data_IF_874438919564
#
_entry.id   IF_874438919564
#
_cell.length_a   1.000
_cell.length_b   1.000
_cell.length_c   1.000
_cell.angle_alpha   90.00
_cell.angle_beta   90.00
_cell.angle_gamma   90.00
#
_symmetry.space_group_name_H-M   'P 1'
#
loop_
_entity.id
_entity.type
_entity.pdbx_description
1 polymer ?
#
# COMPACT_ATOMS: atom_id res chain seq x y z
N UNK A 1 -13.89 -2.82 3.06
CA UNK A 1 -12.40 -3.93 3.13
C UNK A 1 -11.83 -3.40 2.56
N UNK A 2 -10.39 -3.62 3.07
CA UNK A 2 -9.22 -3.15 2.24
C UNK A 2 -8.37 -4.26 1.77
N UNK A 3 -8.71 -3.65 0.10
CA UNK A 3 -7.99 -5.33 -1.12
C UNK A 3 -7.11 -4.77 -1.32
N UNK A 4 -5.79 -5.04 -1.41
CA UNK A 4 -4.67 -4.58 -2.40
C UNK A 4 -4.83 -5.37 -3.98
N UNK A 5 -5.02 -3.53 -4.48
CA UNK A 5 -5.20 -3.22 -6.12
C UNK A 5 -3.88 -4.23 -6.74
N UNK A 6 -2.57 -4.76 -6.24
CA UNK A 6 -1.43 -4.90 -6.33
C UNK A 6 -1.73 -6.61 -6.99
N UNK A 7 -2.28 -7.04 -5.80
CA UNK A 7 -2.03 -8.45 -5.27
C UNK A 7 -3.24 -8.90 -5.24
N UNK A 8 -4.55 -8.34 -5.44
CA UNK A 8 -5.76 -8.34 -4.95
C UNK A 8 -6.46 -8.95 -4.09
N UNK A 9 -5.12 -9.19 -3.05
CA UNK A 9 -5.25 -10.07 -1.62
C UNK A 9 -6.46 -9.22 -0.64
N UNK A 10 -6.80 -9.57 0.35
CA UNK A 10 -6.97 -9.20 1.83
C UNK A 10 -5.81 -8.71 2.26
N UNK A 11 -5.89 -7.27 2.73
CA UNK A 11 -5.05 -6.92 3.75
C UNK A 11 -5.59 -6.39 4.79
N UNK A 12 -4.28 -7.69 5.97
CA UNK A 12 -5.07 -7.52 7.10
C UNK A 12 -4.76 -6.26 7.51
N UNK A 13 -5.69 -5.93 9.08
CA UNK A 13 -5.39 -5.25 9.55
C UNK A 13 -4.22 -4.36 10.53
N UNK A 14 -3.38 -3.32 9.92
CA UNK A 14 -2.37 -2.48 10.58
C UNK A 14 -1.68 -3.03 9.37
N UNK A 15 -1.58 -3.70 8.19
CA UNK A 15 -1.09 -4.05 6.86
C UNK A 15 -1.18 -2.92 5.84
N UNK A 16 -2.26 -2.00 6.29
CA UNK A 16 -2.51 -1.55 5.41
C UNK A 16 -1.55 -0.29 4.92
N UNK A 17 -1.24 0.28 3.84
CA UNK A 17 -0.28 1.08 3.45
C UNK A 17 -1.22 1.96 2.57
N UNK A 18 -0.74 3.45 2.66
CA UNK A 18 -1.04 4.05 1.52
C UNK A 18 -0.41 5.16 1.32
N UNK A 19 -0.71 5.96 0.18
CA UNK A 19 -0.20 7.04 -0.66
C UNK A 19 -0.59 8.36 -0.01
N UNK A 20 0.34 9.39 0.31
CA UNK A 20 -0.78 10.44 0.59
C UNK A 20 -0.97 11.29 -0.26
N UNK A 21 -0.23 11.13 -1.28
CA UNK A 21 0.23 11.87 -2.55
C UNK A 21 -0.66 11.37 -3.55
N UNK A 22 -0.90 10.59 -4.12
CA UNK A 22 -2.02 9.87 -4.72
C UNK A 22 -3.04 9.05 -5.05
N UNK A 23 -2.82 8.64 -3.69
CA UNK A 23 -3.62 7.93 -3.02
C UNK A 23 -3.93 6.49 -3.05
N UNK A 24 -2.92 5.75 -3.44
CA UNK A 24 -3.27 4.58 -3.79
C UNK A 24 -2.66 3.85 -2.49
N UNK A 25 -3.54 2.73 -2.43
CA UNK A 25 -3.24 1.81 -1.33
C UNK A 25 -2.82 0.25 -1.42
N UNK A 26 -2.14 0.02 -1.02
CA UNK A 26 -1.59 -1.66 -0.69
C UNK A 26 -1.23 -2.11 0.19
N UNK A 27 -1.10 -3.65 0.17
CA UNK A 27 -0.55 -4.03 1.61
C UNK A 27 0.71 -4.01 1.83
N UNK A 28 1.16 -4.51 2.90
CA UNK A 28 2.56 -4.78 3.21
C UNK A 28 3.63 -5.36 2.39
N UNK A 29 3.12 -6.68 2.36
CA UNK A 29 3.96 -7.37 0.85
C UNK A 29 4.45 -6.63 -0.03
N UNK A 30 3.39 -6.23 -0.84
CA UNK A 30 3.17 -5.46 -2.47
C UNK A 30 4.33 -4.05 -1.83
N UNK A 31 4.00 -3.60 -0.69
CA UNK A 31 4.94 -1.97 -0.19
C UNK A 31 6.43 -2.68 0.25
N UNK A 32 6.58 -3.86 0.24
CA UNK A 32 7.91 -3.96 0.67
C UNK A 32 8.80 -4.35 -0.77
N UNK A 33 7.70 -4.80 -1.95
CA UNK A 33 8.37 -5.24 -3.02
C UNK A 33 8.95 -3.82 -3.49
N UNK A 34 8.58 -2.15 -3.10
CA UNK A 34 8.92 -1.07 -3.95
C UNK A 34 9.58 -0.57 -2.78
N UNK A 35 10.01 -0.99 -1.54
CA UNK A 35 10.70 -0.59 -0.89
C UNK A 35 9.78 0.28 -0.08
N UNK A 36 8.63 0.51 0.43
CA UNK A 36 7.42 1.32 0.73
C UNK A 36 7.36 2.52 0.17
N UNK A 37 7.92 2.46 -1.04
CA UNK A 37 7.38 3.50 -2.32
C UNK A 37 6.38 3.42 -2.88
N UNK A 38 5.59 4.53 -2.92
CA UNK A 38 4.44 4.33 -4.29
C UNK A 38 4.91 4.28 -5.45
N UNK A 39 4.51 3.10 -6.30
CA UNK A 39 5.10 2.87 -7.42
C UNK A 39 4.71 3.34 -8.65
N UNK A 40 3.71 4.19 -8.04
CA UNK A 40 2.34 5.34 -8.97
C UNK A 40 3.20 7.21 -9.33
N UNK A 41 3.52 7.43 -8.16
CA UNK A 41 3.85 8.59 -7.87
C UNK A 41 5.54 9.09 -6.72
N UNK A 42 5.99 7.35 -6.67
CA UNK A 42 7.46 7.64 -5.91
C UNK A 42 6.98 8.28 -4.55
N UNK A 43 6.18 8.36 -3.56
CA UNK A 43 6.28 9.50 -2.91
C UNK A 43 6.19 7.91 -1.55
N UNK A 44 6.76 8.60 -0.48
CA UNK A 44 6.31 7.25 0.56
C UNK A 44 4.81 7.07 1.01
N UNK A 45 5.38 5.64 1.34
CA UNK A 45 3.80 5.08 1.49
C UNK A 45 3.77 5.25 3.62
N UNK A 46 2.63 5.11 3.69
CA UNK A 46 2.29 5.17 5.23
C UNK A 46 1.41 4.03 5.40
N UNK A 47 1.05 3.69 6.65
CA UNK A 47 0.55 2.86 7.49
C UNK A 47 -0.95 3.70 7.50
N UNK A 48 -1.96 2.75 7.04
CA UNK A 48 -3.01 3.97 7.42
C UNK A 48 -3.98 2.78 8.07
N UNK A 49 -4.20 1.59 8.58
CA UNK A 49 -4.99 0.86 9.10
C UNK A 49 -3.70 -0.48 9.84
#
# INVERSE_FOLDING_TARGET
MNECKNCKGKIAEGNLLGCNNCGAEMCLSCAEKTMRICPYCYSDLEFKG
#
